data_IF_041828318556
#
_entry.id   IF_041828318556
#
_cell.length_a   1.000
_cell.length_b   1.000
_cell.length_c   1.000
_cell.angle_alpha   90.00
_cell.angle_beta   90.00
_cell.angle_gamma   90.00
#
_symmetry.space_group_name_H-M   'P 1'
#
loop_
_entity.id
_entity.type
_entity.pdbx_description
1 polymer ?
#
# COMPACT_ATOMS: atom_id res chain seq x y z
N UNK A 1 -28.70 -14.64 -0.72
CA UNK A 1 -28.59 -13.72 0.50
C UNK A 1 -29.83 -12.69 0.22
N UNK A 2 -29.58 -12.10 -0.31
CA UNK A 2 -30.88 -10.94 -0.30
C UNK A 2 -32.56 -11.55 0.01
N UNK A 3 -33.43 -12.97 -0.26
CA UNK A 3 -33.80 -13.92 0.39
C UNK A 3 -33.87 -13.90 1.97
N UNK A 4 -32.98 -13.98 2.38
CA UNK A 4 -32.78 -14.42 3.76
C UNK A 4 -32.62 -13.49 4.86
N UNK A 5 -32.18 -11.82 3.68
CA UNK A 5 -31.86 -10.88 4.71
C UNK A 5 -33.41 -10.29 4.51
N UNK A 6 -34.52 -10.55 3.58
CA UNK A 6 -35.60 -9.93 3.61
C UNK A 6 -36.24 -10.46 4.63
N UNK A 7 -35.98 -12.00 5.10
CA UNK A 7 -36.99 -13.19 5.73
C UNK A 7 -36.29 -12.26 7.36
N UNK A 8 -35.57 -11.98 7.29
CA UNK A 8 -34.72 -11.55 8.98
C UNK A 8 -34.85 -9.95 9.14
N UNK A 9 -36.41 -9.37 8.54
CA UNK A 9 -36.24 -7.96 8.39
C UNK A 9 -35.47 -6.48 8.26
N UNK A 10 -34.16 -7.40 7.51
CA UNK A 10 -33.26 -6.19 7.43
C UNK A 10 -33.61 -4.71 6.52
N UNK A 11 -34.83 -5.18 6.13
CA UNK A 11 -35.28 -3.48 5.14
C UNK A 11 -35.83 -2.56 6.41
N UNK A 12 -36.29 -2.79 7.52
CA UNK A 12 -36.82 -2.13 8.44
C UNK A 12 -35.53 -0.72 8.69
N UNK A 13 -34.63 -0.75 8.26
CA UNK A 13 -33.64 0.20 8.87
C UNK A 13 -32.55 0.69 7.43
N UNK A 14 -33.15 0.18 6.33
CA UNK A 14 -31.87 0.90 5.43
C UNK A 14 -32.23 -0.36 3.71
N UNK A 15 -31.71 0.25 2.89
CA UNK A 15 -31.83 -0.79 1.26
C UNK A 15 -31.10 -1.58 1.48
N UNK A 16 -31.32 -2.47 0.31
CA UNK A 16 -30.54 -3.48 -0.17
C UNK A 16 -30.47 -3.56 -1.79
N UNK A 17 -28.93 -3.67 -1.73
CA UNK A 17 -28.84 -3.83 -3.44
C UNK A 17 -27.68 -5.43 -3.53
N UNK A 18 -28.31 -6.09 -5.03
CA UNK A 18 -27.99 -6.65 -5.28
C UNK A 18 -26.39 -6.23 -6.41
N UNK A 19 -24.96 -6.81 -5.18
CA UNK A 19 -23.89 -6.40 -6.03
C UNK A 19 -22.29 -6.83 -6.26
N UNK A 20 -21.71 -7.02 -6.80
CA UNK A 20 -20.48 -7.18 -6.35
C UNK A 20 -19.48 -6.20 -6.07
N UNK A 21 -18.45 -6.62 -4.91
CA UNK A 21 -18.04 -5.19 -4.52
C UNK A 21 -16.88 -5.30 -5.49
N UNK A 22 -16.32 -6.04 -6.16
CA UNK A 22 -14.93 -6.14 -6.76
C UNK A 22 -15.13 -5.65 -7.89
N UNK A 23 -16.03 -5.22 -8.48
CA UNK A 23 -16.84 -4.18 -9.58
C UNK A 23 -17.18 -3.15 -9.05
N UNK A 24 -17.32 -2.10 -10.23
CA UNK A 24 -17.39 -0.44 -9.80
C UNK A 24 -19.20 -0.35 -9.86
N UNK A 25 -19.22 0.23 -8.90
CA UNK A 25 -20.76 0.40 -8.57
C UNK A 25 -21.38 1.85 -8.56
N UNK A 26 -22.52 1.62 -9.49
CA UNK A 26 -23.09 3.62 -10.04
C UNK A 26 -23.76 4.24 -8.36
N UNK A 27 -22.90 4.46 -7.49
CA UNK A 27 -22.95 5.56 -6.10
C UNK A 27 -22.40 6.71 -6.64
N UNK A 28 -22.59 8.05 -6.52
CA UNK A 28 -22.51 9.57 -6.66
C UNK A 28 -21.62 9.39 -5.78
N UNK A 29 -20.47 10.47 -6.31
CA UNK A 29 -19.51 10.78 -5.04
C UNK A 29 -19.74 11.35 -4.47
N UNK A 30 -18.98 10.97 -2.59
CA UNK A 30 -18.92 11.80 -1.53
C UNK A 30 -20.51 11.72 -1.35
N UNK A 31 -20.91 10.37 -1.19
CA UNK A 31 -21.87 10.16 -0.71
C UNK A 31 -22.24 9.99 0.85
N UNK A 32 -21.28 9.03 1.35
CA UNK A 32 -21.23 7.83 2.41
C UNK A 32 -20.29 8.76 3.38
N UNK A 33 -21.13 9.09 4.85
CA UNK A 33 -20.56 9.67 5.87
C UNK A 33 -19.45 8.70 6.33
N UNK A 34 -19.52 7.00 6.34
CA UNK A 34 -18.67 6.04 7.07
C UNK A 34 -18.83 4.42 6.16
N UNK A 35 -18.43 4.21 6.08
CA UNK A 35 -18.38 2.42 5.65
C UNK A 35 -18.37 1.60 6.90
N UNK A 36 -19.37 0.61 6.54
CA UNK A 36 -18.65 -0.19 7.66
C UNK A 36 -18.85 -2.03 6.58
N UNK A 37 -17.61 -2.79 6.93
CA UNK A 37 -18.08 -4.21 6.12
C UNK A 37 -17.81 -5.45 7.49
N UNK A 38 -18.08 -6.49 7.36
CA UNK A 38 -18.09 -7.30 8.11
C UNK A 38 -18.14 -8.85 7.70
N UNK A 39 -16.81 -9.49 8.01
CA UNK A 39 -16.20 -10.70 7.75
C UNK A 39 -16.52 -10.86 5.88
N UNK A 40 -16.65 -9.75 5.22
CA UNK A 40 -17.09 -9.49 3.77
C UNK A 40 -15.59 -9.02 2.67
N UNK A 41 -14.80 -8.35 3.70
CA UNK A 41 -13.20 -8.37 2.36
C UNK A 41 -12.74 -9.52 2.05
N UNK A 42 -12.06 -10.41 2.54
CA UNK A 42 -11.55 -11.31 2.19
C UNK A 42 -11.86 -12.48 0.77
N UNK A 43 -13.28 -11.80 0.28
CA UNK A 43 -13.48 -12.64 -0.62
C UNK A 43 -13.32 -11.92 -2.09
N UNK A 44 -12.97 -10.17 -1.60
CA UNK A 44 -12.27 -9.79 -2.73
C UNK A 44 -10.99 -10.56 -3.09
N UNK A 45 -10.05 -11.29 -2.34
CA UNK A 45 -8.76 -12.08 -3.07
C UNK A 45 -9.20 -13.52 -3.17
N UNK A 46 -10.66 -13.98 -3.50
CA UNK A 46 -10.97 -15.57 -3.92
C UNK A 46 -11.17 -14.75 -5.50
N UNK A 47 -10.95 -15.93 -6.19
CA UNK A 47 -11.40 -15.92 -7.58
C UNK A 47 -11.77 -17.52 -8.33
N UNK A 48 -12.71 -17.24 -8.81
CA UNK A 48 -13.04 -18.26 -9.44
C UNK A 48 -13.03 -18.84 -11.06
N UNK A 49 -12.51 -17.76 -11.59
CA UNK A 49 -12.69 -17.12 -13.04
C UNK A 49 -10.95 -16.78 -12.91
N UNK A 50 -10.09 -17.34 -14.14
CA UNK A 50 -8.97 -16.89 -14.76
C UNK A 50 -8.60 -15.44 -15.39
N UNK A 51 -9.70 -14.82 -16.26
CA UNK A 51 -9.90 -13.85 -16.23
C UNK A 51 -9.87 -12.60 -15.09
N UNK A 52 -10.48 -13.15 -14.10
CA UNK A 52 -10.08 -12.04 -12.32
C UNK A 52 -9.09 -12.23 -12.17
N UNK A 53 -8.67 -10.80 -11.56
CA UNK A 53 -7.22 -10.89 -10.69
C UNK A 53 -7.55 -10.33 -9.38
N UNK A 54 -7.21 -10.84 -7.81
CA UNK A 54 -7.61 -10.19 -6.92
C UNK A 54 -7.02 -8.73 -7.01
N UNK A 55 -5.68 -8.15 -7.69
CA UNK A 55 -5.10 -6.97 -7.53
C UNK A 55 -6.15 -6.10 -8.37
N UNK A 56 -6.62 -6.62 -9.26
CA UNK A 56 -7.63 -5.19 -10.00
C UNK A 56 -8.88 -5.35 -9.17
N UNK A 57 -9.40 -6.23 -8.78
CA UNK A 57 -10.64 -6.21 -8.20
C UNK A 57 -10.43 -5.25 -6.61
N UNK A 58 -9.63 -5.35 -6.18
CA UNK A 58 -9.18 -4.61 -4.76
C UNK A 58 -8.64 -3.43 -5.21
N UNK A 59 -7.83 -3.07 -6.00
CA UNK A 59 -8.35 -1.57 -6.95
C UNK A 59 -9.05 -0.73 -7.48
N UNK A 60 -10.35 -1.82 -7.99
CA UNK A 60 -11.68 -1.56 -8.39
C UNK A 60 -12.38 -0.83 -7.29
N UNK A 61 -12.45 -1.97 -6.04
CA UNK A 61 -12.96 -1.37 -5.05
C UNK A 61 -12.57 -0.14 -4.17
N UNK A 62 -11.58 -0.41 -4.01
CA UNK A 62 -11.28 0.75 -3.04
C UNK A 62 -10.86 2.31 -3.56
N UNK A 63 -10.75 2.23 -4.97
CA UNK A 63 -10.71 3.53 -5.92
C UNK A 63 -12.49 4.50 -5.81
N UNK A 64 -13.11 2.77 -5.70
CA UNK A 64 -14.54 3.55 -6.58
C UNK A 64 -15.08 4.01 -4.99
N UNK A 65 -15.05 3.35 -3.58
CA UNK A 65 -14.87 3.44 -2.60
C UNK A 65 -14.26 4.98 -2.05
N UNK A 66 -13.12 5.06 -2.19
CA UNK A 66 -12.10 6.35 -1.86
C UNK A 66 -13.25 7.70 -2.42
N UNK A 67 -14.18 7.29 -3.65
CA UNK A 67 -14.53 8.59 -4.48
C UNK A 67 -15.82 8.48 -3.52
N UNK A 68 -16.55 7.35 -3.61
CA UNK A 68 -18.13 7.76 -2.85
C UNK A 68 -17.54 8.04 -1.45
N UNK A 69 -16.71 8.02 -0.49
CA UNK A 69 -16.62 8.91 0.63
C UNK A 69 -16.55 10.33 0.24
N UNK A 70 -17.60 10.90 1.63
CA UNK A 70 -17.21 12.38 2.20
C UNK A 70 -15.65 12.21 2.30
N UNK A 71 -14.84 13.44 2.23
CA UNK A 71 -13.89 14.21 3.12
C UNK A 71 -13.40 14.06 4.34
N UNK A 72 -12.89 13.24 5.29
CA UNK A 72 -12.78 12.96 6.10
C UNK A 72 -13.73 11.68 6.94
N UNK A 73 -14.35 11.04 6.22
CA UNK A 73 -15.17 9.64 6.04
C UNK A 73 -14.42 8.50 6.74
N UNK A 74 -14.98 7.79 7.58
CA UNK A 74 -14.26 6.25 7.57
C UNK A 74 -14.66 4.98 7.34
N UNK A 75 -13.93 4.29 6.80
CA UNK A 75 -14.21 3.11 6.83
C UNK A 75 -13.61 2.05 7.65
N UNK A 76 -14.00 1.20 7.83
CA UNK A 76 -13.80 -0.03 8.99
C UNK A 76 -14.35 -1.55 8.09
N UNK A 77 -13.02 -1.81 7.78
CA UNK A 77 -13.33 -3.41 7.55
C UNK A 77 -13.13 -4.44 8.51
N UNK A 78 -13.83 -5.44 9.29
CA UNK A 78 -13.59 -6.63 9.74
C UNK A 78 -13.44 -7.91 8.58
N UNK A 79 -12.21 -8.27 8.95
CA UNK A 79 -11.92 -9.58 8.08
C UNK A 79 -10.73 -10.62 8.43
N UNK A 80 -11.11 -11.68 7.67
CA UNK A 80 -10.18 -12.90 8.42
C UNK A 80 -9.30 -13.47 6.66
N UNK A 81 -7.83 -12.75 7.14
CA UNK A 81 -7.00 -13.04 6.29
C UNK A 81 -6.17 -14.26 5.86
N UNK A 82 -5.83 -15.14 4.83
CA UNK A 82 -5.25 -16.68 5.48
C UNK A 82 -3.97 -16.34 5.09
N UNK A 83 -3.22 -15.20 5.19
CA UNK A 83 -1.46 -14.82 5.12
C UNK A 83 -1.58 -13.68 5.62
N UNK A 84 -0.26 -13.19 6.02
CA UNK A 84 0.16 -12.07 6.03
C UNK A 84 0.61 -11.24 4.91
N UNK A 85 0.87 -12.10 3.90
CA UNK A 85 1.33 -11.23 2.38
C UNK A 85 -0.30 -10.59 2.36
N UNK A 86 -1.52 -11.15 2.27
CA UNK A 86 -3.34 -10.92 1.94
C UNK A 86 -3.54 -9.40 2.40
N UNK A 87 -2.82 -9.41 4.09
CA UNK A 87 -2.90 -8.14 4.75
C UNK A 87 -2.19 -7.44 4.06
N UNK A 88 -0.90 -7.10 3.65
CA UNK A 88 -0.31 -6.52 2.53
C UNK A 88 -1.00 -5.81 1.82
N UNK A 89 -1.12 -6.56 0.94
CA UNK A 89 -2.13 -6.43 -0.45
C UNK A 89 -3.23 -5.53 -0.38
N UNK A 90 -4.15 -5.55 1.08
CA UNK A 90 -4.99 -5.25 0.76
C UNK A 90 -4.70 -3.64 1.43
N UNK A 91 -3.89 -3.56 2.44
CA UNK A 91 -3.28 -2.38 2.97
C UNK A 91 -2.41 -1.40 1.81
N UNK A 92 -1.93 -1.94 1.35
CA UNK A 92 -1.13 -1.65 0.04
C UNK A 92 -2.39 -0.85 -0.85
N UNK A 93 -3.01 -1.91 -1.41
CA UNK A 93 -4.32 -1.17 -2.54
C UNK A 93 -5.09 0.37 -1.98
N UNK A 94 -5.40 -0.19 -0.47
CA UNK A 94 -5.88 0.93 0.40
C UNK A 94 -5.16 2.17 0.15
N UNK A 95 -4.03 2.02 0.50
CA UNK A 95 -3.12 3.39 0.26
C UNK A 95 -2.94 4.35 -1.00
N UNK A 96 -2.97 3.01 -1.87
CA UNK A 96 -2.74 3.62 -3.29
C UNK A 96 -3.99 4.03 -3.73
N UNK A 97 -5.26 4.05 -3.10
CA UNK A 97 -6.48 4.32 -3.16
C UNK A 97 -6.82 5.65 -3.01
N UNK A 98 -5.65 6.02 -1.97
CA UNK A 98 -5.64 7.65 -1.10
C UNK A 98 -5.80 7.30 -0.13
N UNK A 99 -6.71 5.99 0.52
CA UNK A 99 -6.50 6.09 1.94
C UNK A 99 -5.21 6.27 2.91
N UNK A 100 -5.77 7.21 4.17
CA UNK A 100 -5.23 7.00 5.15
C UNK A 100 -5.68 5.51 6.04
N UNK A 101 -4.72 5.12 7.06
CA UNK A 101 -5.10 4.10 8.08
C UNK A 101 -4.18 3.41 7.91
N UNK A 102 -4.78 2.09 8.99
CA UNK A 102 -3.69 0.58 9.29
C UNK A 102 -4.93 -0.45 9.44
N UNK A 103 -4.00 -1.53 10.09
CA UNK A 103 -4.84 -2.77 11.02
C UNK A 103 -4.96 -2.96 11.96
N UNK A 104 -5.62 -2.93 12.73
CA UNK A 104 -5.86 -3.08 14.43
C UNK A 104 -6.29 -4.71 14.76
N UNK A 105 -5.82 -5.06 15.25
CA UNK A 105 -5.87 -6.42 15.56
C UNK A 105 -6.35 -6.29 17.22
N UNK A 106 -8.00 -7.21 17.36
CA UNK A 106 -7.72 -7.38 18.63
C UNK A 106 -7.48 -9.43 19.07
N UNK A 107 -6.94 -9.30 20.36
CA UNK A 107 -7.04 -10.77 21.26
C UNK A 107 -5.46 -10.88 19.99
N UNK A 108 -4.78 -10.35 20.03
CA UNK A 108 -3.66 -10.88 19.08
C UNK A 108 -2.70 -12.20 19.97
N UNK A 109 -2.54 -12.29 21.00
CA UNK A 109 -2.20 -13.88 21.81
C UNK A 109 -3.22 -14.71 21.41
N UNK A 110 -4.28 -14.68 21.08
CA UNK A 110 -5.43 -15.82 20.95
C UNK A 110 -5.68 -16.08 19.44
N UNK A 111 -5.44 -17.64 18.94
CA UNK A 111 -5.85 -18.05 17.58
C UNK A 111 -7.13 -18.08 17.22
N UNK A 112 -8.16 -18.41 18.46
CA UNK A 112 -9.04 -18.58 18.35
C UNK A 112 -10.55 -17.38 18.16
N UNK A 113 -9.61 -16.41 18.99
CA UNK A 113 -10.35 -15.00 19.07
C UNK A 113 -9.88 -13.66 18.21
N UNK A 114 -8.79 -13.93 17.67
CA UNK A 114 -8.15 -12.92 17.05
C UNK A 114 -9.58 -12.38 15.90
N UNK A 115 -9.13 -11.08 15.56
CA UNK A 115 -10.14 -10.11 15.10
C UNK A 115 -9.27 -9.03 13.98
N UNK A 116 -9.20 -9.21 12.56
CA UNK A 116 -8.46 -7.99 11.89
C UNK A 116 -9.08 -7.00 11.62
N UNK A 117 -8.88 -5.67 11.75
CA UNK A 117 -9.50 -4.80 11.35
C UNK A 117 -8.83 -3.58 10.18
N UNK A 118 -9.43 -3.17 9.19
CA UNK A 118 -8.56 -2.66 8.23
C UNK A 118 -9.61 -1.36 8.33
N UNK A 119 -8.77 -0.39 9.54
CA UNK A 119 -9.11 1.04 9.84
C UNK A 119 -8.72 2.22 8.72
N UNK A 120 -9.66 2.85 7.64
CA UNK A 120 -9.06 3.65 7.30
C UNK A 120 -10.33 5.13 7.29
N UNK A 121 -9.33 6.33 6.27
CA UNK A 121 -10.12 7.44 6.19
C UNK A 121 -10.17 7.91 4.97
N UNK A 122 -11.07 8.71 4.13
CA UNK A 122 -10.75 9.23 3.08
C UNK A 122 -10.51 10.23 3.28
N UNK A 123 -9.33 10.59 2.41
CA UNK A 123 -8.52 11.93 2.10
C UNK A 123 -7.81 12.74 3.44
N UNK A 124 -7.37 14.11 4.05
CA UNK A 124 -6.69 14.66 4.81
C UNK A 124 -7.04 14.29 6.29
N UNK A 125 -6.32 13.84 6.71
CA UNK A 125 -7.12 13.30 8.61
C UNK A 125 -6.17 14.98 9.07
N UNK A 126 -7.57 15.37 9.88
CA UNK A 126 -7.53 16.20 10.62
C UNK A 126 -7.65 15.27 11.78
N UNK A 127 -6.75 14.80 11.91
CA UNK A 127 -6.63 13.93 13.44
C UNK A 127 -5.64 14.91 14.16
N UNK A 128 -6.08 15.71 14.74
CA UNK A 128 -4.84 16.24 16.09
C UNK A 128 -4.26 15.38 17.09
N UNK A 129 -2.82 15.68 16.08
CA UNK A 129 -1.75 14.78 16.47
C UNK A 129 -2.26 14.10 18.01
N UNK A 130 -2.47 12.61 17.58
CA UNK A 130 -2.38 11.35 18.74
C UNK A 130 -0.71 11.28 19.13
N UNK A 131 -0.24 12.36 20.28
CA UNK A 131 1.10 11.77 20.31
C UNK A 131 1.68 11.12 20.74
N UNK A 132 3.20 10.26 20.18
CA UNK A 132 4.22 10.22 20.65
C UNK A 132 3.91 8.52 20.81
N UNK A 133 4.75 7.70 19.82
CA UNK A 133 5.40 6.79 19.84
C UNK A 133 6.96 7.87 19.61
N UNK A 134 7.72 7.95 21.11
CA UNK A 134 8.96 8.58 21.27
C UNK A 134 9.93 7.61 19.97
N UNK A 135 10.15 7.75 19.25
CA UNK A 135 11.47 7.41 18.85
C UNK A 135 11.39 8.25 17.15
N UNK A 136 12.56 9.27 17.63
CA UNK A 136 13.69 9.71 16.30
C UNK A 136 12.91 11.02 15.49
N UNK A 137 13.19 11.83 16.18
CA UNK A 137 13.48 13.22 15.56
C UNK A 137 14.59 13.38 14.44
N UNK A 138 15.46 12.52 14.78
CA UNK A 138 16.77 12.56 13.97
C UNK A 138 16.35 12.39 12.69
N UNK A 139 15.79 10.99 12.31
CA UNK A 139 15.48 10.36 11.02
C UNK A 139 14.58 11.80 9.79
N UNK A 140 13.56 12.58 10.80
CA UNK A 140 12.92 13.49 9.58
C UNK A 140 13.91 14.87 9.31
N UNK A 141 14.42 15.21 10.18
CA UNK A 141 15.58 16.18 9.65
C UNK A 141 16.38 15.68 8.55
N UNK A 142 17.00 14.45 8.86
CA UNK A 142 17.31 13.62 8.05
C UNK A 142 16.87 13.47 6.29
N UNK A 143 15.65 13.18 6.14
CA UNK A 143 14.65 13.06 5.14
C UNK A 143 14.27 14.48 4.35
N UNK A 144 14.13 15.38 5.58
CA UNK A 144 13.87 16.91 4.39
C UNK A 144 14.80 17.27 4.00
N UNK A 145 16.47 17.22 5.05
CA UNK A 145 17.81 17.83 4.22
C UNK A 145 17.73 17.49 2.90
N UNK A 146 17.54 15.89 2.99
CA UNK A 146 17.53 15.21 1.57
C UNK A 146 17.29 15.27 0.58
N UNK A 147 15.52 15.87 0.45
CA UNK A 147 14.50 16.00 -0.44
C UNK A 147 14.71 17.77 -0.71
N UNK A 148 15.55 18.54 0.11
CA UNK A 148 15.73 19.66 -0.75
C UNK A 148 16.87 19.55 -1.28
N UNK A 149 18.43 18.61 -1.20
CA UNK A 149 19.25 18.53 -1.72
C UNK A 149 19.33 18.03 -2.93
N UNK A 150 18.39 17.36 -2.96
CA UNK A 150 17.92 16.36 -4.52
C UNK A 150 17.81 17.03 -5.96
N UNK A 151 17.12 18.31 -5.84
CA UNK A 151 16.54 18.94 -6.79
C UNK A 151 17.79 19.87 -7.35
N UNK A 152 18.91 20.01 -7.36
CA UNK A 152 20.18 20.44 -7.74
C UNK A 152 21.15 19.13 -8.43
N UNK A 153 21.08 19.09 -9.50
CA UNK A 153 22.18 18.59 -10.42
C UNK A 153 21.43 17.15 -10.61
N UNK A 154 20.75 16.49 -11.59
CA UNK A 154 20.76 15.27 -12.22
C UNK A 154 23.00 15.46 -12.97
N UNK A 155 23.80 14.72 -12.16
CA UNK A 155 25.06 15.31 -12.63
C UNK A 155 25.26 13.88 -13.24
N UNK A 156 24.70 13.78 -14.83
CA UNK A 156 25.98 12.89 -15.88
C UNK A 156 26.97 12.37 -15.49
N UNK A 157 26.62 10.95 -15.44
CA UNK A 157 27.85 10.08 -14.60
C UNK A 157 28.91 10.06 -15.70
N UNK A 158 29.84 10.81 -15.76
CA UNK A 158 31.18 10.57 -16.51
C UNK A 158 32.05 9.09 -15.83
N UNK A 159 31.21 7.99 -16.89
CA UNK A 159 32.49 6.55 -16.84
C UNK A 159 34.09 6.53 -16.81
N UNK A 160 34.66 7.88 -15.89
CA UNK A 160 36.01 8.20 -16.09
C UNK A 160 36.81 7.19 -15.40
N UNK A 161 38.03 7.02 -15.21
CA UNK A 161 38.87 6.39 -14.82
C UNK A 161 38.53 5.92 -13.15
N UNK A 162 38.38 6.82 -12.68
CA UNK A 162 38.21 7.10 -10.97
C UNK A 162 36.77 6.45 -10.60
N UNK A 163 35.93 6.68 -11.58
CA UNK A 163 34.48 6.45 -10.77
C UNK A 163 34.55 4.79 -10.99
N UNK A 164 35.41 3.87 -12.16
CA UNK A 164 35.44 2.62 -12.03
C UNK A 164 36.17 2.12 -10.93
N UNK A 165 37.33 2.53 -10.25
CA UNK A 165 38.12 2.19 -8.88
C UNK A 165 37.37 2.42 -7.63
N UNK A 166 36.58 3.26 -7.78
CA UNK A 166 35.25 3.61 -6.41
C UNK A 166 34.52 2.54 -6.47
N UNK A 167 34.13 2.23 -7.29
CA UNK A 167 33.13 1.16 -7.75
C UNK A 167 33.73 -0.50 -7.26
N UNK A 168 34.90 -0.12 -7.87
CA UNK A 168 35.71 -1.76 -7.55
C UNK A 168 35.92 -1.65 -6.01
N UNK A 169 36.40 -0.42 -5.42
CA UNK A 169 36.88 -0.66 -3.76
C UNK A 169 34.96 -0.79 -2.93
N UNK A 170 34.20 -0.09 -3.33
CA UNK A 170 32.91 -0.29 -2.87
C UNK A 170 32.48 -2.26 -2.67
N UNK A 171 33.09 -2.59 -4.20
CA UNK A 171 32.57 -4.22 -4.31
C UNK A 171 33.34 -4.54 -3.10
N UNK A 172 35.08 -4.28 -2.84
CA UNK A 172 36.00 -4.79 -2.06
C UNK A 172 35.73 -4.86 -0.74
N UNK A 173 34.94 -3.60 -0.30
CA UNK A 173 33.96 -3.75 1.17
C UNK A 173 33.11 -4.15 1.59
N UNK A 174 32.37 -5.18 -0.12
CA UNK A 174 31.26 -5.80 0.77
C UNK A 174 31.94 -7.15 0.43
N UNK A 175 33.18 -7.75 0.57
CA UNK A 175 33.67 -8.45 0.32
C UNK A 175 32.94 -9.41 -1.20
N UNK A 176 32.33 -8.75 -2.18
CA UNK A 176 31.95 -9.32 -3.53
C UNK A 176 33.80 -10.11 -4.37
N UNK A 177 33.75 -10.57 -5.00
CA UNK A 177 34.74 -10.53 -6.19
C UNK A 177 35.44 -9.63 -6.93
N UNK A 178 36.29 -9.27 -6.83
CA UNK A 178 36.29 -8.02 -7.87
C UNK A 178 37.71 -7.79 -8.64
N UNK A 179 37.70 -7.38 -10.25
CA UNK A 179 39.57 -8.18 -10.93
C UNK A 179 40.16 -7.27 -10.45
N UNK A 180 41.56 -7.53 -10.32
CA UNK A 180 42.66 -6.19 -10.16
C UNK A 180 43.23 -5.52 -10.52
N UNK A 181 43.61 -4.36 -10.38
CA UNK A 181 43.57 -2.60 -10.66
C UNK A 181 45.11 -2.59 -11.82
N UNK A 182 44.26 -2.32 -12.71
CA UNK A 182 45.50 -2.53 -13.79
C UNK A 182 45.55 -0.89 -14.80
N UNK A 183 46.82 -0.85 -15.16
CA UNK A 183 47.27 0.60 -15.68
C UNK A 183 45.99 0.79 -16.68
N UNK A 184 45.26 0.17 -17.45
CA UNK A 184 44.58 0.45 -18.63
C UNK A 184 43.29 0.69 -18.35
N UNK A 185 43.18 0.52 -16.97
CA UNK A 185 41.57 0.79 -16.24
C UNK A 185 40.55 2.06 -17.11
N UNK A 186 39.42 1.67 -17.39
CA UNK A 186 38.78 3.16 -18.12
C UNK A 186 39.41 3.62 -19.74
N UNK A 187 40.45 2.83 -20.07
CA UNK A 187 41.05 3.51 -21.04
C UNK A 187 39.91 2.70 -22.20
N UNK A 188 39.83 3.70 -23.51
CA UNK A 188 39.18 3.23 -24.91
C UNK A 188 39.58 2.08 -25.72
N UNK A 189 39.50 0.98 -25.83
CA UNK A 189 39.72 -0.39 -26.38
C UNK A 189 39.95 -0.07 -27.73
N UNK A 190 40.50 0.23 -28.24
CA UNK A 190 40.87 0.09 -29.91
C UNK A 190 39.83 -0.79 -30.55
N UNK A 191 38.82 -0.44 -31.36
CA UNK A 191 38.44 -1.31 -32.19
C UNK A 191 39.28 -1.68 -33.48
N UNK A 192 39.70 -3.00 -32.96
CA UNK A 192 40.17 -3.46 -34.45
C UNK A 192 39.32 -3.54 -35.82
N UNK A 193 39.46 -3.02 -36.49
CA UNK A 193 39.25 -3.36 -37.83
C UNK A 193 39.95 -4.89 -38.48
#
# INVERSE_FOLDING_TARGET
MLKAGVQNEATSGGDMILADMGKMMRFQPSIFDGVVSISALQWLCNWDKKSESPTLRLNTFFKWLYHCLKRGARAVFQFYPDSPQQIETLTNSAIKAGFGGGVVVDFPNSAKSKKYYLCLWAGSANIPNMNESIENEEEEMIIQERRRNNKKTKKIIKKNKEWILKKKEQRRKKNLEVKRDSKYTGRKRKTRY
#
